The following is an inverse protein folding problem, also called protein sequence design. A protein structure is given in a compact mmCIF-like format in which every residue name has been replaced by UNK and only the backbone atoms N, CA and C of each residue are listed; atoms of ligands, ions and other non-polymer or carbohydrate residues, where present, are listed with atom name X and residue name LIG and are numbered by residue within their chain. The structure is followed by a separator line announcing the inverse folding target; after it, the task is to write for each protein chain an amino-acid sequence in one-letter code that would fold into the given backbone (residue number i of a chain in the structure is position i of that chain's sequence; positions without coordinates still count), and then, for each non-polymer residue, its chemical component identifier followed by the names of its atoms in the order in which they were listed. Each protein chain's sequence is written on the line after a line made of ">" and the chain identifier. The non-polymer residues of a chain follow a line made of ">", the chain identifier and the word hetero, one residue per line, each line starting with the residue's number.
data_IF_299051071949
#
_entry.id   IF_299051071949
#
_cell.length_a   1.000
_cell.length_b   1.000
_cell.length_c   1.000
_cell.angle_alpha   90.00
_cell.angle_beta   90.00
_cell.angle_gamma   90.00
#
_symmetry.space_group_name_H-M   'P 1'
#
loop_
_entity.id
_entity.type
_entity.pdbx_description
1 polymer ?
#
# COMPACT_ATOMS: atom_id res chain seq x y z
N UNK A 1 -0.25 1.31 -0.14
CA UNK A 1 1.03 0.54 -0.57
C UNK A 1 1.13 0.09 -2.01
N UNK A 2 1.92 0.04 -2.67
CA UNK A 2 2.34 0.04 -4.04
C UNK A 2 3.61 -0.86 -3.93
N UNK A 3 3.67 -1.85 -4.66
CA UNK A 3 4.77 -2.63 -4.69
C UNK A 3 4.75 -4.15 -6.28
N UNK A 4 5.17 -4.64 -6.27
CA UNK A 4 5.67 -5.80 -7.02
C UNK A 4 6.27 -6.81 -6.85
N UNK A 5 6.30 -8.00 -7.49
CA UNK A 5 6.72 -9.69 -6.48
C UNK A 5 8.23 -9.73 -6.58
N UNK A 6 8.98 -8.44 -7.41
CA UNK A 6 10.48 -8.92 -7.61
C UNK A 6 10.83 -7.53 -6.89
N UNK A 7 10.17 -7.43 -6.37
CA UNK A 7 10.85 -5.69 -5.35
C UNK A 7 11.21 -6.30 -3.88
N UNK A 8 12.59 -6.24 -4.00
CA UNK A 8 13.28 -6.88 -2.10
C UNK A 8 12.45 -5.68 -1.06
N UNK A 9 12.63 -4.84 -1.32
CA UNK A 9 12.25 -4.01 0.07
C UNK A 9 10.62 -4.09 -0.02
N UNK A 10 9.78 -3.99 -1.06
CA UNK A 10 8.44 -4.19 -1.07
C UNK A 10 7.92 -5.58 -0.67
N UNK A 11 8.37 -6.56 -0.85
CA UNK A 11 8.15 -8.20 -0.31
C UNK A 11 8.86 -7.72 1.57
N UNK A 12 10.35 -7.40 1.86
CA UNK A 12 10.34 -6.98 3.32
C UNK A 12 9.72 -6.75 3.89
N UNK A 13 8.84 -5.43 3.41
CA UNK A 13 7.94 -5.01 4.52
C UNK A 13 6.30 -5.07 4.64
N UNK A 14 6.36 -6.37 3.48
CA UNK A 14 4.85 -6.73 3.60
C UNK A 14 4.21 -7.66 5.07
N UNK A 15 5.26 -8.34 6.29
CA UNK A 15 4.81 -8.55 7.68
C UNK A 15 4.48 -7.10 8.61
N UNK A 16 5.25 -6.01 8.31
CA UNK A 16 5.13 -5.17 9.18
C UNK A 16 3.79 -4.39 8.27
N UNK A 17 3.64 -4.10 7.25
CA UNK A 17 2.04 -3.71 6.64
C UNK A 17 0.87 -4.18 7.38
N UNK A 18 1.59 -5.75 7.15
CA UNK A 18 0.54 -6.87 8.21
C UNK A 18 0.10 -6.22 9.50
N UNK A 19 1.08 -6.07 10.03
CA UNK A 19 0.76 -5.44 11.50
C UNK A 19 -0.08 -4.35 11.53
N UNK A 20 0.64 -2.93 10.51
CA UNK A 20 -0.19 -2.12 10.54
C UNK A 20 -1.56 -2.35 10.29
N UNK A 21 -2.03 -2.93 9.31
CA UNK A 21 -3.31 -3.13 9.06
C UNK A 21 -3.83 -3.42 10.39
N UNK A 22 -3.67 -4.48 10.77
CA UNK A 22 -4.31 -5.18 12.44
C UNK A 22 -4.64 -3.60 13.18
N UNK A 23 -3.62 -2.83 13.34
CA UNK A 23 -3.37 -1.45 14.22
C UNK A 23 -4.75 -0.41 13.74
N UNK A 24 -4.44 -0.48 12.34
CA UNK A 24 -5.59 0.61 11.41
C UNK A 24 -6.62 -0.22 11.79
N UNK A 25 -7.11 -1.14 11.57
CA UNK A 25 -8.54 -1.71 11.97
C UNK A 25 -9.35 -1.39 13.28
N UNK A 26 -8.53 -1.33 13.85
CA UNK A 26 -9.01 -0.66 15.63
C UNK A 26 -9.84 0.19 15.24
N UNK A 27 -8.81 1.36 14.05
CA UNK A 27 -9.29 2.96 14.07
C UNK A 27 -9.76 3.21 13.22
N UNK A 28 -10.46 2.00 12.64
CA UNK A 28 -11.30 2.24 11.34
C UNK A 28 -10.59 2.43 10.21
N UNK A 29 -9.25 1.93 10.16
CA UNK A 29 -9.10 2.32 9.13
C UNK A 29 -7.86 0.70 8.45
N UNK A 30 -7.63 0.57 7.10
CA UNK A 30 -7.30 -0.48 6.46
C UNK A 30 -5.72 -0.24 5.68
N UNK A 31 -4.85 -1.16 5.55
CA UNK A 31 -3.85 -0.98 4.65
C UNK A 31 -4.63 -1.86 3.32
N UNK A 32 -4.62 -1.44 2.02
CA UNK A 32 -4.97 -1.64 0.77
C UNK A 32 -3.70 -1.63 -0.03
N UNK A 33 -2.85 -2.92 -0.62
CA UNK A 33 -1.87 -3.12 -1.16
C UNK A 33 -2.53 -2.79 -2.80
N UNK A 34 -1.52 -2.12 -3.57
CA UNK A 34 -2.02 -2.27 -5.11
C UNK A 34 -0.58 -2.80 -5.73
N UNK A 35 -0.45 -3.60 -6.74
CA UNK A 35 0.38 -4.90 -7.47
C UNK A 35 0.64 -3.41 -8.69
N UNK A 36 1.64 -3.59 -8.72
CA UNK A 36 2.06 -2.61 -10.23
C UNK A 36 2.18 -3.85 -11.18
N UNK A 37 2.29 -5.29 -11.17
CA UNK A 37 2.09 -6.19 -12.42
C UNK A 37 1.22 -6.73 -12.87
N UNK A 38 0.08 -6.60 -11.79
CA UNK A 38 -1.27 -6.85 -12.05
C UNK A 38 -1.92 -6.30 -12.61
N UNK A 39 -1.87 -4.86 -13.60
CA UNK A 39 -2.79 -4.11 -14.11
C UNK A 39 -3.24 -4.96 -15.00
N UNK A 40 -4.68 -4.86 -15.36
CA UNK A 40 -5.33 -5.51 -16.58
C UNK A 40 -5.76 -6.92 -15.86
N UNK A 41 -5.34 -7.14 -14.93
CA UNK A 41 -5.55 -8.62 -14.43
C UNK A 41 -4.74 -9.70 -15.27
N UNK A 42 -3.89 -9.57 -14.95
CA UNK A 42 -2.38 -10.11 -15.68
C UNK A 42 -2.66 -11.89 -14.97
N UNK A 43 -3.23 -12.77 -15.45
CA UNK A 43 -3.01 -14.14 -14.81
C UNK A 43 -2.08 -14.42 -13.84
N UNK A 44 -1.19 -14.40 -14.80
CA UNK A 44 0.24 -14.89 -14.04
C UNK A 44 0.73 -13.95 -13.07
N UNK A 45 1.19 -12.85 -13.20
CA UNK A 45 1.52 -11.77 -11.96
C UNK A 45 0.10 -12.41 -11.05
N UNK A 46 -0.76 -12.32 -11.31
CA UNK A 46 -2.12 -12.10 -10.00
C UNK A 46 -1.56 -13.66 -9.16
N UNK A 47 -1.30 -14.63 -10.01
CA UNK A 47 -0.55 -16.07 -9.63
C UNK A 47 0.42 -15.64 -8.55
N UNK A 48 1.86 -15.20 -8.89
CA UNK A 48 2.80 -14.65 -8.30
C UNK A 48 2.65 -14.09 -7.09
N UNK A 49 1.57 -12.78 -7.37
CA UNK A 49 1.48 -11.75 -6.15
C UNK A 49 0.58 -12.52 -4.58
N UNK A 50 -0.42 -13.37 -5.48
CA UNK A 50 -1.11 -14.43 -4.70
C UNK A 50 -0.11 -15.38 -3.77
N UNK A 51 0.55 -16.05 -4.26
CA UNK A 51 1.77 -16.73 -3.68
C UNK A 51 2.59 -16.24 -2.68
N UNK A 52 2.95 -14.70 -2.90
CA UNK A 52 4.06 -14.33 -1.88
C UNK A 52 3.28 -13.67 -0.84
N UNK A 53 1.97 -13.15 -0.90
CA UNK A 53 1.19 -12.68 -0.03
C UNK A 53 1.32 -14.10 1.06
N UNK A 54 1.12 -14.85 0.43
CA UNK A 54 0.66 -16.21 1.39
C UNK A 54 1.68 -16.33 2.15
N UNK A 55 2.77 -16.65 1.39
CA UNK A 55 4.03 -17.06 2.15
C UNK A 55 4.62 -15.92 3.26
N UNK A 56 3.56 -14.45 3.49
CA UNK A 56 4.32 -13.62 4.44
C UNK A 56 3.03 -13.44 5.40
N UNK A 57 1.90 -13.99 4.93
CA UNK A 57 0.89 -13.77 5.78
C UNK A 57 -0.09 -12.76 6.12
N UNK A 58 0.02 -12.14 4.86
CA UNK A 58 -0.48 -10.91 4.22
C UNK A 58 -2.07 -11.30 4.28
N UNK A 59 -2.96 -10.31 4.79
CA UNK A 59 -4.59 -10.78 5.06
C UNK A 59 -5.33 -9.45 4.77
N UNK A 60 -4.47 -8.13 4.53
CA UNK A 60 -4.97 -6.73 4.11
C UNK A 60 -5.47 -7.29 2.50
N UNK A 61 -6.12 -6.17 2.08
CA UNK A 61 -6.62 -6.02 0.76
C UNK A 61 -5.70 -5.99 -0.14
N UNK A 62 -5.53 -6.87 -1.44
CA UNK A 62 -4.78 -6.27 -2.67
C UNK A 62 -5.27 -6.15 -3.65
N UNK A 63 -5.65 -4.86 -4.52
CA UNK A 63 -6.77 -4.60 -5.38
C UNK A 63 -5.19 -4.39 -7.55
N UNK A 64 -6.05 -4.65 -8.04
CA UNK A 64 -5.53 -4.23 -9.25
C UNK A 64 -6.42 -3.60 -10.40
N UNK A 65 -5.55 -2.55 -11.27
CA UNK A 65 -6.59 -1.14 -12.16
C UNK A 65 -6.34 -1.61 -13.85
N UNK A 66 -7.46 -1.24 -13.85
CA UNK A 66 -6.93 -1.13 -15.23
C UNK A 66 -6.13 -0.14 -16.03
N UNK A 67 -5.33 -0.72 -16.97
CA UNK A 67 -4.47 0.30 -16.87
C UNK A 67 -4.30 1.55 -17.88
N UNK A 68 -5.75 1.95 -18.43
CA UNK A 68 -6.39 2.81 -18.90
C UNK A 68 -7.40 3.60 -18.19
N UNK A 69 -7.55 3.34 -16.56
CA UNK A 69 -8.32 4.05 -15.87
C UNK A 69 -7.34 5.17 -14.93
N UNK A 70 -7.81 6.11 -14.52
CA UNK A 70 -6.89 7.09 -13.92
C UNK A 70 -6.11 6.72 -12.69
N UNK A 71 -6.60 5.19 -12.12
CA UNK A 71 -5.73 4.81 -11.29
C UNK A 71 -4.82 3.93 -11.78
N UNK A 72 -4.74 2.95 -12.74
CA UNK A 72 -4.20 2.54 -13.56
C UNK A 72 -2.88 3.42 -14.27
N UNK A 73 -3.30 4.72 -14.64
CA UNK A 73 -2.48 5.56 -15.02
C UNK A 73 -1.16 6.04 -14.04
N UNK A 74 -2.16 6.49 -12.67
CA UNK A 74 -1.46 6.71 -11.81
C UNK A 74 -0.31 5.49 -11.48
N UNK A 75 -0.61 4.49 -11.06
CA UNK A 75 0.60 3.37 -10.77
C UNK A 75 1.65 3.21 -11.50
N UNK A 76 1.49 3.32 -13.06
CA UNK A 76 2.07 3.21 -14.28
C UNK A 76 3.16 4.28 -14.09
N UNK A 77 2.91 5.52 -14.01
CA UNK A 77 3.58 6.59 -13.61
C UNK A 77 4.54 6.20 -12.18
N UNK A 78 4.13 5.56 -11.78
CA UNK A 78 5.30 5.23 -10.22
C UNK A 78 6.15 4.72 -11.11
N UNK A 79 7.64 5.15 -10.45
CA UNK A 79 9.24 4.56 -10.64
C UNK A 79 9.56 4.44 -9.53
N UNK A 80 9.25 4.80 -8.37
CA UNK A 80 10.18 4.28 -7.10
C UNK A 80 8.64 3.05 -6.35
N UNK A 81 9.86 2.04 -5.80
CA UNK A 81 8.66 1.22 -5.42
C UNK A 81 9.64 0.65 -3.66
N UNK A 82 9.03 0.48 -2.45
CA UNK A 82 7.81 0.83 -2.45
C UNK A 82 7.41 2.18 -2.18
N UNK A 83 6.20 2.21 -2.50
CA UNK A 83 5.68 3.67 -1.79
C UNK A 83 4.42 3.92 -1.49
N UNK A 84 4.05 4.25 -0.55
CA UNK A 84 2.90 4.22 0.44
C UNK A 84 2.34 5.77 0.47
N UNK A 85 0.68 5.83 -0.07
CA UNK A 85 0.32 6.89 0.38
C UNK A 85 -0.91 6.89 1.78
N UNK A 86 -1.13 8.08 2.29
CA UNK A 86 -2.41 8.01 3.53
C UNK A 86 -3.07 8.73 2.57
N UNK A 87 -4.67 7.85 2.99
CA UNK A 87 -5.98 8.38 2.30
C UNK A 87 -6.40 8.71 2.95
N UNK A 88 -7.32 9.80 3.47
CA UNK A 88 -8.31 9.84 4.47
C UNK A 88 -9.94 9.47 3.95
N UNK A 89 -10.51 9.59 4.88
CA UNK A 89 -12.49 9.27 4.59
C UNK A 89 -12.97 9.49 3.66
N UNK A 90 -12.63 10.66 3.38
CA UNK A 90 -13.03 12.03 2.49
C UNK A 90 -12.20 11.25 0.59
N UNK A 91 -11.48 10.93 0.96
CA UNK A 91 -10.75 9.94 -0.82
C UNK A 91 -9.58 10.83 -0.37
N UNK A 92 -9.17 12.22 0.36
CA UNK A 92 -7.98 13.04 -0.35
C UNK A 92 -6.43 12.47 0.23
N UNK A 93 -5.51 12.48 -0.18
CA UNK A 93 -4.43 12.21 -0.20
C UNK A 93 -4.24 12.96 0.97
N UNK A 94 -3.43 12.46 1.80
CA UNK A 94 -2.69 13.41 3.51
C UNK A 94 -1.37 13.17 2.93
N UNK A 95 -0.71 14.27 2.98
CA UNK A 95 0.64 14.83 2.45
C UNK A 95 1.58 13.93 1.54
N UNK A 96 2.67 13.88 2.17
CA UNK A 96 3.55 13.81 0.16
C UNK A 96 3.78 11.76 0.68
N UNK A 97 3.92 11.19 -0.45
CA UNK A 97 3.68 9.48 0.35
C UNK A 97 5.20 9.37 0.58
N UNK A 98 5.41 8.48 1.27
CA UNK A 98 6.22 7.46 2.11
C UNK A 98 7.02 6.67 0.67
N UNK A 99 7.89 7.35 0.40
CA UNK A 99 9.14 6.29 -0.40
C UNK A 99 10.36 5.80 -0.26
N UNK A 100 9.95 4.15 0.10
CA UNK A 100 10.86 3.63 0.39
C UNK A 100 9.85 2.50 1.12
N UNK A 101 11.10 1.56 1.69
CA UNK A 101 10.02 0.51 3.49
C UNK A 101 9.59 1.26 4.30
N UNK A 102 8.57 0.98 5.01
CA UNK A 102 8.14 1.53 6.18
C UNK A 102 8.69 0.89 7.69
N UNK A 103 9.24 0.08 7.24
CA UNK A 103 10.16 -0.99 7.93
C UNK A 103 11.12 0.00 8.82
N UNK A 104 12.10 0.50 8.39
CA UNK A 104 12.80 1.83 8.67
C UNK A 104 11.74 3.06 9.93
N UNK A 105 12.66 3.05 11.23
CA UNK A 105 11.98 3.75 12.03
C UNK A 105 12.16 5.21 11.82
N UNK A 106 12.09 5.99 10.61
CA UNK A 106 12.36 7.35 10.00
C UNK A 106 10.66 7.38 9.28
N UNK A 107 11.24 6.18 8.51
CA UNK A 107 9.75 6.10 7.61
C UNK A 107 8.51 5.71 8.65
N UNK A 108 8.55 4.80 9.00
CA UNK A 108 7.25 4.75 10.24
C UNK A 108 6.96 5.87 11.11
N UNK A 109 7.64 6.81 11.82
CA UNK A 109 7.18 7.38 11.86
C UNK A 109 6.81 8.54 11.48
N UNK A 110 7.04 9.23 9.78
CA UNK A 110 6.43 9.61 9.20
C UNK A 110 4.82 9.33 8.90
N UNK A 111 5.01 8.06 8.51
CA UNK A 111 3.54 7.36 8.09
C UNK A 111 2.77 7.26 9.74
N UNK A 112 3.07 7.33 10.42
CA UNK A 112 2.17 7.66 11.80
C UNK A 112 1.78 9.22 11.98
N UNK A 113 2.62 10.03 11.78
CA UNK A 113 2.42 11.70 11.10
C UNK A 113 0.79 11.25 10.56
N UNK A 114 1.00 10.83 9.45
CA UNK A 114 -0.11 10.99 8.06
C UNK A 114 -1.03 10.66 8.77
N UNK A 115 -1.30 9.22 9.43
CA UNK A 115 -2.33 8.27 9.86
C UNK A 115 -2.90 9.40 10.87
N UNK A 116 -2.02 9.89 11.74
CA UNK A 116 -3.17 10.86 12.69
C UNK A 116 -3.62 12.06 11.85
N UNK A 117 -3.16 12.51 11.32
CA UNK A 117 -3.36 13.39 10.51
C UNK A 117 -4.90 12.99 9.84
N UNK A 118 -4.83 12.09 8.90
CA UNK A 118 -5.74 10.91 8.63
C UNK A 118 -6.94 11.14 9.17
N UNK A 119 -7.10 10.17 10.35
CA UNK A 119 -8.06 10.28 11.70
C UNK A 119 -8.83 11.71 12.46
N UNK A 120 -8.04 12.73 12.11
CA UNK A 120 -7.93 13.62 12.58
C UNK A 120 -8.85 14.40 11.55
N UNK A 121 -8.88 14.41 10.49
CA UNK A 121 -9.44 14.83 9.59
C UNK A 121 -10.92 14.32 8.74
N UNK A 122 -11.08 12.74 9.47
CA UNK A 122 -12.55 12.42 9.74
C UNK A 122 -13.26 12.43 10.82
N UNK A 123 -12.66 13.34 11.66
CA UNK A 123 -13.58 13.85 13.11
C UNK A 123 -14.10 14.79 12.68
N UNK A 124 -13.56 15.77 11.47
CA UNK A 124 -14.59 17.31 11.08
C UNK A 124 -15.51 17.24 10.61
#
# INVERSE_FOLDING_TARGET
>A
NFWFTTCKPCVGELGDLESLNKELAEKGGQVVGVNSFTLDGNKDEIANAKDVLKKKGVTYKNVWFKSDSEAGKFTSNLFSFPTTYVIDQNGNIVGDPIVGAISSAEQRAALDKLIDQAIANSKQ
#
